data_IF_813716492619
#
_entry.id   IF_813716492619
#
_cell.length_a   1.000
_cell.length_b   1.000
_cell.length_c   1.000
_cell.angle_alpha   90.00
_cell.angle_beta   90.00
_cell.angle_gamma   90.00
#
_symmetry.space_group_name_H-M   'P 1'
#
loop_
_entity.id
_entity.type
_entity.pdbx_description
1 polymer ?
#
# COMPACT_ATOMS: atom_id res chain seq x y z
N UNK A 1 -14.89 -25.82 10.10
CA UNK A 1 -15.61 -27.02 9.20
C UNK A 1 -14.62 -26.64 7.32
N UNK A 2 -13.75 -26.68 7.23
CA UNK A 2 -12.57 -26.92 6.33
C UNK A 2 -13.08 -27.97 5.13
N UNK A 3 -13.90 -27.56 4.06
CA UNK A 3 -14.39 -28.43 3.13
C UNK A 3 -13.10 -28.07 2.25
N UNK A 4 -11.90 -28.24 2.52
CA UNK A 4 -10.97 -28.76 0.91
C UNK A 4 -11.69 -28.91 0.26
N UNK A 5 -12.25 -28.69 -0.62
CA UNK A 5 -12.30 -28.55 -2.14
C UNK A 5 -11.39 -28.64 -2.62
N UNK A 6 -10.41 -30.16 -2.71
CA UNK A 6 -9.59 -30.51 -3.16
C UNK A 6 -9.40 -30.17 -4.70
N UNK A 7 -9.10 -29.55 -5.30
CA UNK A 7 -9.57 -28.96 -6.63
C UNK A 7 -8.72 -30.46 -7.56
N UNK A 8 -9.73 -30.67 -8.19
CA UNK A 8 -9.58 -32.39 -9.59
C UNK A 8 -7.99 -31.75 -9.59
N UNK A 9 -7.38 -33.47 -9.47
CA UNK A 9 -5.94 -32.99 -10.19
C UNK A 9 -6.07 -32.47 -11.66
N UNK A 10 -7.10 -32.31 -12.30
CA UNK A 10 -6.92 -32.02 -14.00
C UNK A 10 -7.19 -30.52 -13.71
N UNK A 11 -7.32 -29.86 -12.59
CA UNK A 11 -7.03 -28.47 -12.76
C UNK A 11 -5.83 -27.70 -12.11
N UNK A 12 -4.73 -27.46 -12.72
CA UNK A 12 -3.93 -26.86 -11.66
C UNK A 12 -3.83 -25.54 -11.26
N UNK A 13 -3.32 -25.46 -10.17
CA UNK A 13 -3.18 -23.87 -9.54
C UNK A 13 -2.29 -22.80 -10.19
N UNK A 14 -2.89 -21.74 -10.70
CA UNK A 14 -2.20 -20.50 -11.76
C UNK A 14 -1.00 -20.50 -10.63
N UNK A 15 -1.19 -20.11 -9.04
CA UNK A 15 -0.81 -20.04 -8.13
C UNK A 15 -0.78 -20.81 -6.93
N UNK A 16 0.25 -21.57 -7.17
CA UNK A 16 0.14 -23.09 -5.88
C UNK A 16 0.67 -22.62 -4.82
N UNK A 17 1.51 -21.47 -4.55
CA UNK A 17 2.44 -21.13 -3.37
C UNK A 17 1.57 -19.90 -2.81
N UNK A 18 0.14 -19.49 -3.16
CA UNK A 18 -0.59 -18.50 -1.96
C UNK A 18 -1.77 -19.31 -1.76
N UNK A 19 -1.43 -19.02 -0.55
CA UNK A 19 -2.32 -19.66 0.78
C UNK A 19 -3.85 -18.65 1.00
N UNK A 20 -4.29 -18.45 1.77
CA UNK A 20 -5.15 -17.53 2.65
C UNK A 20 -4.28 -16.90 2.97
N UNK A 21 -4.44 -15.31 2.68
CA UNK A 21 -3.78 -14.11 3.04
C UNK A 21 -3.57 -14.04 5.05
N UNK A 22 -2.79 -13.90 5.23
CA UNK A 22 -2.57 -13.62 6.54
C UNK A 22 -3.81 -12.23 7.18
N UNK A 23 -4.12 -11.26 6.18
CA UNK A 23 -4.91 -10.44 6.77
C UNK A 23 -6.68 -11.24 6.80
N UNK A 24 -7.06 -11.95 5.62
CA UNK A 24 -8.14 -13.02 6.36
C UNK A 24 -8.06 -13.65 7.16
N UNK A 25 -7.02 -14.41 7.64
CA UNK A 25 -6.95 -15.30 8.90
C UNK A 25 -6.94 -14.75 9.94
N UNK A 26 -6.57 -12.96 10.43
CA UNK A 26 -6.14 -12.40 11.48
C UNK A 26 -8.00 -11.85 11.61
N UNK A 27 -8.56 -11.29 10.47
CA UNK A 27 -9.83 -10.90 10.60
C UNK A 27 -10.78 -11.68 10.94
N UNK A 28 -10.46 -12.44 10.33
CA UNK A 28 -11.36 -13.71 10.69
C UNK A 28 -11.48 -14.42 12.07
N UNK A 29 -10.20 -14.37 13.11
CA UNK A 29 -9.45 -14.44 14.13
C UNK A 29 -9.94 -13.14 15.41
N UNK A 30 -10.19 -11.89 14.85
CA UNK A 30 -10.44 -10.87 15.35
C UNK A 30 -12.38 -11.20 15.66
N UNK A 31 -13.05 -11.27 14.60
CA UNK A 31 -14.41 -11.37 14.30
C UNK A 31 -14.39 -12.48 15.64
N UNK A 32 -14.31 -13.71 15.47
CA UNK A 32 -14.44 -15.15 16.05
C UNK A 32 -14.58 -14.50 17.70
N UNK A 33 -13.08 -13.86 17.99
CA UNK A 33 -12.77 -13.44 19.23
C UNK A 33 -13.50 -11.93 19.84
N UNK A 34 -14.29 -11.37 19.18
CA UNK A 34 -14.96 -10.12 19.15
C UNK A 34 -13.73 -9.06 19.84
N UNK A 35 -12.46 -9.12 18.89
CA UNK A 35 -11.18 -8.13 19.44
C UNK A 35 -11.16 -7.18 18.60
N UNK A 36 -10.71 -6.13 19.09
CA UNK A 36 -10.76 -5.04 18.52
C UNK A 36 -9.32 -5.26 17.12
N UNK A 37 -10.06 -4.85 15.85
CA UNK A 37 -9.01 -5.35 14.84
C UNK A 37 -8.57 -4.24 14.50
N UNK A 38 -7.36 -3.53 15.14
CA UNK A 38 -6.07 -2.75 14.09
C UNK A 38 -5.22 -3.56 13.34
N UNK A 39 -5.07 -4.96 13.35
CA UNK A 39 -4.62 -6.03 11.77
C UNK A 39 -5.03 -4.95 10.81
N UNK A 40 -6.41 -4.52 10.23
CA UNK A 40 -6.69 -4.16 8.61
C UNK A 40 -6.19 -2.90 8.63
N UNK A 41 -5.75 -2.63 7.59
CA UNK A 41 -5.49 -1.44 7.07
C UNK A 41 -6.45 -0.69 6.41
N UNK A 42 -7.32 -0.17 7.08
CA UNK A 42 -8.68 0.50 6.51
C UNK A 42 -9.50 0.96 7.59
N UNK A 43 -9.53 2.77 7.33
CA UNK A 43 -10.45 3.39 8.75
C UNK A 43 -11.71 2.59 8.99
N UNK A 44 -12.20 3.16 10.38
CA UNK A 44 -13.60 2.50 10.71
C UNK A 44 -14.38 3.82 11.08
N UNK A 45 -13.68 5.34 10.36
CA UNK A 45 -14.10 6.30 10.60
C UNK A 45 -15.08 6.59 9.00
N UNK A 46 -16.46 7.23 8.93
CA UNK A 46 -17.13 7.64 7.93
C UNK A 46 -16.08 8.15 6.79
N UNK A 47 -16.55 7.94 5.62
CA UNK A 47 -15.75 8.78 4.69
C UNK A 47 -17.01 10.18 4.79
N UNK A 48 -16.32 11.51 3.79
CA UNK A 48 -17.08 12.65 4.00
C UNK A 48 -18.10 12.61 3.63
N UNK A 49 -19.51 13.11 4.43
CA UNK A 49 -20.59 13.14 3.39
C UNK A 49 -20.94 13.88 2.36
N UNK A 50 -19.84 14.77 1.88
CA UNK A 50 -20.05 15.61 0.30
C UNK A 50 -19.75 14.98 -0.67
N UNK A 51 -18.73 14.46 -0.45
CA UNK A 51 -17.77 12.81 -1.04
C UNK A 51 -19.33 12.14 -1.48
N UNK A 52 -20.17 11.49 -0.45
CA UNK A 52 -21.37 10.64 -0.96
C UNK A 52 -22.56 11.09 -1.54
N UNK A 53 -22.64 12.68 -1.36
CA UNK A 53 -23.48 13.31 -1.68
C UNK A 53 -23.46 13.80 -2.93
N UNK A 54 -21.92 13.89 -3.55
CA UNK A 54 -21.43 14.09 -5.09
C UNK A 54 -22.12 12.74 -6.23
N UNK A 55 -21.30 11.78 -5.22
CA UNK A 55 -21.94 10.13 -5.74
C UNK A 55 -23.17 10.12 -6.16
N UNK A 56 -24.23 10.25 -5.14
CA UNK A 56 -26.02 10.07 -5.51
C UNK A 56 -26.02 11.06 -6.34
N UNK A 57 -25.90 12.53 -6.29
CA UNK A 57 -25.82 13.74 -7.69
C UNK A 57 -25.47 12.76 -8.85
N UNK A 58 -24.28 12.40 -9.00
CA UNK A 58 -24.07 11.92 -10.15
C UNK A 58 -25.45 10.51 -10.56
N UNK A 59 -25.69 10.24 -9.76
CA UNK A 59 -26.87 8.78 -9.99
C UNK A 59 -27.77 9.40 -10.23
N UNK A 60 -28.76 10.22 -9.80
CA UNK A 60 -29.32 11.12 -10.35
C UNK A 60 -29.18 12.00 -11.71
N UNK A 61 -28.25 12.28 -11.66
CA UNK A 61 -27.79 12.92 -13.19
C UNK A 61 -27.99 11.49 -13.98
N UNK A 62 -27.77 10.22 -14.20
CA UNK A 62 -28.15 9.15 -14.75
C UNK A 62 -26.91 9.03 -15.50
N UNK A 63 -25.85 8.97 -14.81
CA UNK A 63 -24.25 8.96 -14.94
C UNK A 63 -24.05 7.38 -14.41
N UNK A 64 -25.26 6.44 -15.11
CA UNK A 64 -24.95 5.30 -14.35
C UNK A 64 -24.43 4.04 -15.87
N UNK A 65 -24.49 4.49 -16.77
CA UNK A 65 -23.90 3.74 -18.01
C UNK A 65 -22.21 3.60 -17.95
N UNK A 66 -21.84 2.46 -19.04
CA UNK A 66 -20.47 2.40 -19.14
C UNK A 66 -19.82 3.86 -19.20
N UNK A 67 -18.43 4.17 -18.75
CA UNK A 67 -17.80 5.76 -19.27
C UNK A 67 -16.69 5.46 -19.90
N UNK A 68 -16.11 6.20 -20.86
CA UNK A 68 -14.68 5.79 -21.40
C UNK A 68 -14.18 4.77 -20.67
N UNK A 69 -13.11 3.65 -21.48
CA UNK A 69 -12.49 3.18 -21.07
C UNK A 69 -11.48 3.40 -19.90
N UNK A 70 -10.58 4.19 -19.87
CA UNK A 70 -9.60 5.59 -19.84
C UNK A 70 -10.26 5.79 -18.23
N UNK A 71 -11.39 6.41 -18.41
CA UNK A 71 -12.39 6.87 -16.48
C UNK A 71 -12.50 7.97 -17.97
N UNK A 72 -13.59 8.72 -16.76
CA UNK A 72 -13.73 9.81 -17.12
C UNK A 72 -13.10 11.06 -17.33
N UNK A 73 -13.30 11.81 -18.03
CA UNK A 73 -12.42 13.24 -18.42
C UNK A 73 -12.40 14.27 -17.16
N UNK A 74 -13.29 14.66 -17.02
CA UNK A 74 -13.27 15.28 -15.20
C UNK A 74 -12.29 15.03 -14.24
N UNK A 75 -12.28 13.78 -14.19
CA UNK A 75 -11.64 12.88 -13.07
C UNK A 75 -10.08 12.96 -13.38
N UNK A 76 -9.71 12.39 -15.09
CA UNK A 76 -8.50 12.44 -15.09
C UNK A 76 -7.85 13.79 -15.54
N UNK A 77 -8.51 14.72 -15.75
CA UNK A 77 -7.88 16.35 -15.63
C UNK A 77 -7.50 16.54 -14.15
N UNK A 78 -8.38 16.51 -13.20
CA UNK A 78 -8.42 16.81 -11.78
C UNK A 78 -7.32 15.68 -11.17
N UNK A 79 -6.81 14.46 -11.66
CA UNK A 79 -5.61 14.01 -11.16
C UNK A 79 -3.87 14.46 -12.12
N UNK A 80 -4.44 14.57 -13.43
CA UNK A 80 -3.36 15.62 -14.02
C UNK A 80 -2.95 17.11 -13.20
N UNK A 81 -4.00 17.73 -13.08
CA UNK A 81 -3.64 19.12 -12.38
C UNK A 81 -3.19 19.25 -10.73
N UNK A 82 -3.61 17.75 -10.07
CA UNK A 82 -3.34 17.40 -8.86
C UNK A 82 -1.42 17.01 -8.85
N UNK A 83 -0.98 16.43 -9.74
CA UNK A 83 0.17 15.81 -9.88
C UNK A 83 1.14 16.78 -10.12
N UNK A 84 0.95 17.54 -10.96
CA UNK A 84 1.41 18.92 -11.70
C UNK A 84 1.31 20.07 -10.36
N UNK A 85 0.39 20.19 -9.63
CA UNK A 85 0.32 21.39 -8.81
C UNK A 85 1.46 20.72 -7.64
N UNK A 86 1.01 19.34 -7.33
CA UNK A 86 2.13 18.74 -5.78
C UNK A 86 3.50 18.41 -6.20
N UNK A 87 4.05 18.03 -7.63
CA UNK A 87 4.93 17.16 -8.01
C UNK A 87 5.78 17.89 -9.40
N UNK A 88 5.11 18.70 -9.81
CA UNK A 88 5.67 19.73 -10.61
C UNK A 88 5.89 18.86 -12.01
N UNK A 89 5.23 17.85 -12.28
CA UNK A 89 5.74 16.89 -13.36
C UNK A 89 3.84 16.82 -14.15
N UNK A 90 3.57 17.48 -15.39
CA UNK A 90 2.25 16.98 -16.04
C UNK A 90 2.16 16.33 -17.21
N UNK A 91 1.04 15.39 -16.47
CA UNK A 91 0.88 13.83 -17.42
C UNK A 91 -0.53 14.43 -18.25
N UNK A 92 -0.36 14.02 -19.19
CA UNK A 92 -1.59 14.68 -20.27
C UNK A 92 -2.46 13.89 -19.63
N UNK A 93 -3.84 14.55 -19.51
CA UNK A 93 -4.94 13.59 -19.20
C UNK A 93 -5.81 12.73 -20.13
N UNK A 94 -6.02 12.92 -21.30
CA UNK A 94 -6.12 11.60 -22.27
C UNK A 94 -5.25 10.96 -22.49
N UNK A 95 -4.08 11.02 -22.45
CA UNK A 95 -2.75 9.65 -22.82
C UNK A 95 -1.85 9.40 -22.14
N UNK A 96 -1.56 9.86 -20.57
CA UNK A 96 -1.10 9.35 -19.75
C UNK A 96 -1.62 9.09 -18.42
N UNK A 97 -3.11 9.10 -18.25
CA UNK A 97 -3.73 8.84 -17.13
C UNK A 97 -4.80 8.08 -17.71
N UNK A 98 -5.13 6.70 -16.58
CA UNK A 98 -5.96 5.94 -16.40
C UNK A 98 -6.61 5.91 -15.04
N UNK A 99 -8.11 5.81 -15.76
CA UNK A 99 -8.41 5.68 -13.66
C UNK A 99 -8.71 3.64 -13.80
N UNK A 100 -8.68 3.34 -12.82
CA UNK A 100 -8.42 1.98 -12.24
C UNK A 100 -9.49 1.51 -10.85
N UNK A 101 -9.94 0.14 -10.96
CA UNK A 101 -10.53 -0.30 -9.86
C UNK A 101 -9.82 -0.38 -8.60
N UNK A 102 -8.71 0.72 -8.12
CA UNK A 102 -7.89 0.53 -7.12
C UNK A 102 -6.40 0.36 -7.18
N UNK A 103 -5.60 0.83 -6.43
CA UNK A 103 -4.39 0.94 -6.96
C UNK A 103 -4.18 -0.70 -6.33
N UNK A 104 -4.42 -1.64 -6.35
CA UNK A 104 -4.39 -3.37 -6.82
C UNK A 104 -4.88 -3.74 -7.93
N UNK A 105 -5.73 -3.32 -9.05
CA UNK A 105 -5.80 -3.65 -10.28
C UNK A 105 -4.80 -2.99 -10.90
N UNK A 106 -4.47 -1.18 -10.62
CA UNK A 106 -3.80 -0.85 -11.39
C UNK A 106 -1.99 -1.50 -11.42
N UNK A 107 -1.71 -1.93 -10.29
CA UNK A 107 -0.30 -2.60 -9.91
C UNK A 107 -0.77 -4.11 -10.59
N UNK A 108 -1.44 -4.79 -10.38
CA UNK A 108 -1.78 -6.35 -11.37
C UNK A 108 -1.32 -5.81 -13.12
N UNK A 109 -2.53 -4.67 -13.70
CA UNK A 109 -2.58 -4.33 -15.02
C UNK A 109 -0.56 -3.57 -15.22
N UNK A 110 0.00 -2.99 -14.44
CA UNK A 110 1.32 -2.24 -14.89
C UNK A 110 2.26 -3.91 -14.98
N UNK A 111 2.20 -4.63 -13.79
CA UNK A 111 2.89 -5.95 -14.35
C UNK A 111 2.34 -6.48 -15.66
N UNK A 112 1.36 -6.82 -15.51
CA UNK A 112 0.74 -7.95 -17.17
C UNK A 112 1.10 -7.03 -18.08
N UNK A 113 1.20 -5.83 -18.41
CA UNK A 113 1.01 -5.00 -19.72
C UNK A 113 3.16 -5.00 -19.77
N UNK A 114 3.92 -5.21 -19.01
CA UNK A 114 5.14 -5.05 -19.56
C UNK A 114 6.49 -6.13 -18.62
N UNK A 115 5.79 -7.01 -18.11
CA UNK A 115 6.56 -8.55 -17.57
C UNK A 115 6.38 -9.59 -18.61
N UNK A 116 6.96 -10.24 -18.87
CA UNK A 116 7.15 -11.19 -19.69
C UNK A 116 7.36 -12.86 -18.91
N UNK A 117 7.44 -13.85 -19.63
CA UNK A 117 7.97 -15.22 -18.85
C UNK A 117 9.71 -15.22 -19.02
N UNK A 118 9.70 -14.69 -17.42
CA UNK A 118 11.60 -14.93 -17.55
C UNK A 118 11.90 -13.69 -17.21
N UNK A 119 11.07 -12.67 -17.03
CA UNK A 119 11.64 -11.03 -16.60
C UNK A 119 11.79 -11.24 -14.98
N UNK A 120 12.90 -10.60 -14.59
CA UNK A 120 13.30 -10.04 -13.62
C UNK A 120 12.45 -9.04 -12.80
N UNK A 121 11.49 -9.10 -11.78
CA UNK A 121 10.97 -8.28 -11.13
C UNK A 121 11.39 -7.99 -9.73
N UNK A 122 12.05 -6.58 -9.53
CA UNK A 122 13.04 -6.00 -7.93
C UNK A 122 11.84 -5.90 -7.22
N UNK A 123 11.62 -6.31 -6.15
CA UNK A 123 10.89 -5.92 -4.88
C UNK A 123 11.64 -5.35 -4.23
N UNK A 124 11.10 -4.46 -2.47
CA UNK A 124 11.77 -4.16 -1.69
C UNK A 124 10.81 -5.04 -0.48
N UNK A 125 10.98 -5.66 0.31
CA UNK A 125 10.94 -6.56 1.53
C UNK A 125 11.02 -5.82 2.72
N UNK A 126 10.01 -5.98 3.31
CA UNK A 126 8.86 -6.25 3.37
C UNK A 126 8.06 -5.52 2.42
N UNK A 127 6.80 -6.60 1.55
CA UNK A 127 6.39 -6.27 0.55
C UNK A 127 5.12 -6.45 0.58
N UNK A 128 3.92 -5.57 0.01
CA UNK A 128 2.77 -5.57 -0.25
C UNK A 128 2.30 -6.96 -0.79
N UNK A 129 1.29 -7.67 -0.10
CA UNK A 129 1.11 -9.35 -0.95
C UNK A 129 0.57 -9.19 -2.18
N UNK A 130 0.25 -7.90 -2.70
CA UNK A 130 0.17 -8.67 -4.08
C UNK A 130 0.88 -8.19 -5.11
N UNK A 131 2.21 -8.06 -4.95
CA UNK A 131 3.06 -7.68 -5.59
C UNK A 131 3.47 -9.35 -6.37
N UNK A 132 3.59 -9.98 -5.47
CA UNK A 132 4.41 -11.48 -6.22
C UNK A 132 3.32 -12.07 -7.02
N UNK A 133 2.01 -12.38 -6.78
CA UNK A 133 0.90 -12.81 -7.11
C UNK A 133 0.74 -12.80 -8.30
N UNK A 134 1.21 -10.94 -8.46
CA UNK A 134 1.01 -10.64 -9.78
C UNK A 134 2.06 -10.79 -10.86
N UNK A 135 3.32 -10.70 -10.24
CA UNK A 135 4.63 -11.13 -11.27
C UNK A 135 4.67 -12.67 -11.49
N UNK A 136 3.70 -13.62 -10.52
CA UNK A 136 3.74 -14.69 -10.69
C UNK A 136 2.83 -15.06 -11.91
N UNK A 137 1.84 -14.44 -12.06
CA UNK A 137 0.67 -14.20 -13.10
C UNK A 137 0.98 -14.05 -14.68
N UNK A 138 1.87 -12.64 -14.28
CA UNK A 138 2.91 -12.62 -15.24
C UNK A 138 3.71 -13.27 -16.22
N UNK A 139 4.23 -14.55 -15.32
CA UNK A 139 4.99 -15.53 -15.51
C UNK A 139 6.66 -14.87 -15.24
N UNK A 140 6.82 -13.67 -14.55
CA UNK A 140 7.85 -13.15 -13.95
C UNK A 140 8.41 -13.97 -12.87
N UNK A 141 9.99 -13.28 -12.40
CA UNK A 141 11.07 -13.82 -11.56
C UNK A 141 11.22 -12.79 -10.55
N UNK A 142 10.31 -13.21 -9.30
CA UNK A 142 10.57 -12.10 -7.93
C UNK A 142 12.12 -12.42 -7.60
N UNK A 143 12.95 -11.23 -8.03
CA UNK A 143 14.26 -10.67 -6.79
C UNK A 143 13.62 -9.95 -5.93
N UNK A 144 13.65 -10.23 -4.39
CA UNK A 144 13.48 -10.12 -3.38
C UNK A 144 14.49 -9.40 -2.81
N UNK A 145 14.37 -7.67 -2.34
CA UNK A 145 15.48 -7.44 -1.52
C UNK A 145 15.00 -7.24 -0.41
N UNK A 146 15.62 -7.50 0.63
CA UNK A 146 15.21 -7.11 2.25
C UNK A 146 15.59 -5.68 2.56
N UNK A 147 14.53 -4.97 2.83
CA UNK A 147 15.12 -3.80 4.04
C UNK A 147 16.10 -3.83 4.69
N UNK A 148 17.21 -3.37 5.03
CA UNK A 148 18.04 -3.53 6.66
C UNK A 148 17.55 -3.07 7.44
N UNK A 149 17.35 -4.38 8.10
CA UNK A 149 16.29 -4.11 9.66
C UNK A 149 17.92 -3.39 10.67
N UNK A 150 17.53 -2.19 10.98
CA UNK A 150 18.34 -1.58 11.91
C UNK A 150 18.36 -2.03 13.50
N UNK A 151 19.41 -2.09 13.98
CA UNK A 151 19.32 -2.81 15.64
C UNK A 151 19.74 -1.73 16.39
N UNK A 152 19.23 -1.59 17.67
CA UNK A 152 19.78 -1.11 19.01
C UNK A 152 20.52 -1.89 19.68
N UNK A 153 21.61 -1.07 20.56
CA UNK A 153 22.51 -1.44 20.99
C UNK A 153 22.11 -2.93 22.06
N UNK A 154 20.71 -3.49 21.96
CA UNK A 154 19.86 -4.70 22.27
C UNK A 154 19.83 -5.55 21.77
N UNK A 155 20.53 -5.41 20.17
CA UNK A 155 19.96 -6.11 19.04
C UNK A 155 18.33 -6.32 18.80
N UNK A 156 17.73 -5.42 19.16
CA UNK A 156 16.04 -5.80 18.29
C UNK A 156 16.47 -4.11 17.50
N UNK A 157 15.07 -5.03 16.39
CA UNK A 157 14.77 -3.96 15.12
C UNK A 157 14.48 -2.64 15.95
N UNK A 158 14.68 -1.67 15.64
CA UNK A 158 14.82 -0.31 16.06
C UNK A 158 13.98 0.63 14.78
N UNK A 159 14.37 0.76 13.62
CA UNK A 159 14.50 0.62 12.28
C UNK A 159 14.85 0.51 11.29
N UNK A 160 14.30 0.83 10.08
CA UNK A 160 14.06 -0.02 8.85
C UNK A 160 15.18 1.25 8.08
N UNK A 161 16.03 1.03 6.79
CA UNK A 161 16.34 1.53 6.08
C UNK A 161 17.02 1.09 4.34
N UNK A 162 16.83 1.48 3.44
CA UNK A 162 17.20 1.17 1.98
C UNK A 162 18.18 0.20 2.18
N UNK A 163 18.24 -0.61 1.57
CA UNK A 163 19.48 -1.39 1.58
C UNK A 163 20.65 -1.29 0.12
N UNK A 164 20.69 -0.38 -0.01
CA UNK A 164 21.08 0.60 -1.45
C UNK A 164 22.66 -0.76 -2.41
N UNK A 165 23.40 -1.24 -1.48
CA UNK A 165 24.51 -2.27 -2.06
C UNK A 165 23.62 -3.54 -2.29
N UNK A 166 22.46 -3.74 -2.03
CA UNK A 166 22.24 -4.93 -2.27
C UNK A 166 21.32 -4.76 -3.78
N UNK A 167 20.16 -3.84 -3.56
CA UNK A 167 19.41 -3.05 -4.56
C UNK A 167 20.59 -2.93 -5.61
N UNK A 168 21.67 -2.27 -5.57
CA UNK A 168 22.83 -2.56 -6.74
C UNK A 168 22.77 -3.76 -7.24
N UNK A 169 23.22 -4.73 -6.66
CA UNK A 169 23.23 -6.24 -7.20
C UNK A 169 22.63 -6.74 -7.91
N UNK A 170 21.38 -6.67 -7.16
CA UNK A 170 20.02 -7.08 -8.03
C UNK A 170 19.08 -6.67 -9.10
N UNK A 171 20.05 -5.01 -9.40
CA UNK A 171 19.14 -4.44 -10.79
C UNK A 171 19.91 -4.71 -11.76
N UNK A 172 20.10 -5.15 -12.77
CA UNK A 172 21.31 -5.82 -14.11
C UNK A 172 20.11 -5.63 -15.38
N UNK A 173 20.81 -6.34 -16.03
CA UNK A 173 20.17 -6.41 -17.34
C UNK A 173 18.97 -6.81 -17.70
N UNK A 174 18.47 -8.13 -16.81
CA UNK A 174 17.40 -8.91 -16.71
C UNK A 174 16.36 -8.14 -16.33
N UNK A 175 17.03 -7.20 -15.59
CA UNK A 175 16.03 -6.35 -14.57
C UNK A 175 14.46 -5.40 -15.29
N UNK A 176 13.43 -5.94 -15.53
CA UNK A 176 12.56 -5.62 -16.60
C UNK A 176 11.79 -4.64 -15.85
N UNK A 177 11.56 -5.11 -14.24
CA UNK A 177 10.78 -3.81 -13.27
C UNK A 177 11.18 -3.94 -11.76
N UNK A 178 11.37 -2.55 -11.46
CA UNK A 178 11.62 -2.68 -10.07
C UNK A 178 10.10 -1.56 -9.61
N UNK A 179 9.82 -2.72 -8.41
CA UNK A 179 8.46 -2.23 -7.61
C UNK A 179 9.15 -1.72 -6.90
N UNK A 180 8.31 0.20 -6.10
CA UNK A 180 9.07 0.56 -4.88
C UNK A 180 7.78 1.32 -4.52
N UNK A 181 7.81 0.82 -2.93
CA UNK A 181 6.45 1.57 -2.36
C UNK A 181 6.46 2.86 -1.54
N UNK A 182 6.27 3.91 -1.23
CA UNK A 182 6.48 5.11 -0.73
C UNK A 182 5.36 5.96 -0.13
N UNK A 183 4.65 6.40 0.88
CA UNK A 183 5.47 5.75 1.78
C UNK A 183 5.04 4.24 2.72
N UNK A 184 5.83 3.75 2.72
CA UNK A 184 5.55 2.07 2.72
C UNK A 184 4.68 1.73 4.01
N UNK A 185 4.20 0.61 3.48
CA UNK A 185 3.55 -0.16 3.72
C UNK A 185 4.25 -1.61 4.09
N UNK A 186 4.72 -2.15 5.15
CA UNK A 186 3.97 -1.85 6.37
C UNK A 186 4.76 -0.78 7.59
N UNK A 187 6.18 -0.55 6.92
CA UNK A 187 7.16 0.33 8.16
C UNK A 187 6.41 1.36 8.11
N UNK A 188 6.07 2.31 7.05
CA UNK A 188 6.12 3.69 7.50
C UNK A 188 7.01 4.56 7.16
N UNK A 189 8.27 4.13 6.53
CA UNK A 189 9.15 4.69 6.07
C UNK A 189 8.95 5.95 4.84
N UNK A 190 9.66 6.48 4.57
CA UNK A 190 9.66 7.66 3.54
C UNK A 190 10.64 7.70 2.51
N UNK A 191 10.70 7.46 1.41
CA UNK A 191 11.87 7.92 -0.11
C UNK A 191 11.43 9.11 -0.09
N UNK A 192 13.61 9.59 -0.22
CA UNK A 192 13.60 11.16 0.54
C UNK A 192 14.49 11.37 -1.35
N UNK A 193 14.41 12.35 -1.26
CA UNK A 193 15.03 12.95 -2.82
C UNK A 193 16.34 12.28 -3.20
N UNK A 194 17.37 12.32 -2.49
CA UNK A 194 18.49 11.58 -2.67
C UNK A 194 18.58 10.27 -2.75
N UNK A 195 17.13 9.61 -2.48
CA UNK A 195 16.77 7.84 -3.07
C UNK A 195 16.49 8.00 -4.26
N UNK A 196 15.50 8.96 -4.48
CA UNK A 196 14.87 8.68 -5.96
C UNK A 196 16.64 9.46 -7.21
N UNK A 197 17.88 10.47 -6.77
CA UNK A 197 18.74 10.53 -7.27
C UNK A 197 19.73 9.07 -7.47
N UNK A 198 19.70 8.20 -5.84
CA UNK A 198 20.34 7.00 -6.38
C UNK A 198 19.57 5.46 -7.17
N UNK A 199 18.50 5.55 -7.39
CA UNK A 199 17.67 4.92 -7.69
C UNK A 199 17.87 5.20 -9.87
N UNK A 200 17.61 6.10 -9.50
CA UNK A 200 17.89 6.94 -10.93
C UNK A 200 19.36 6.37 -11.61
N UNK A 201 20.01 6.92 -10.90
CA UNK A 201 21.69 6.57 -11.28
C UNK A 201 21.48 4.96 -11.48
N UNK A 202 20.90 3.71 -10.49
CA UNK A 202 21.35 2.32 -10.71
C UNK A 202 20.23 2.25 -12.08
N UNK A 203 19.24 2.26 -13.02
CA UNK A 203 18.38 2.12 -13.50
C UNK A 203 18.76 2.74 -14.87
N UNK A 204 19.69 4.12 -14.70
CA UNK A 204 20.16 5.04 -15.72
C UNK A 204 20.40 4.14 -17.18
N UNK A 205 21.27 3.01 -17.15
CA UNK A 205 21.78 2.30 -17.83
C UNK A 205 21.57 0.82 -17.74
N UNK A 206 19.97 0.45 -17.58
CA UNK A 206 19.15 -0.91 -18.13
C UNK A 206 17.86 -0.03 -18.44
N UNK A 207 17.11 -1.37 -18.95
CA UNK A 207 15.85 -1.11 -19.77
C UNK A 207 14.68 -1.31 -18.75
N UNK A 208 15.22 -1.34 -17.38
CA UNK A 208 14.18 -1.38 -16.03
C UNK A 208 13.15 -0.29 -16.09
N UNK A 209 11.82 -0.60 -16.05
CA UNK A 209 10.96 0.00 -15.90
C UNK A 209 10.54 0.28 -14.14
N UNK A 210 9.75 1.28 -13.91
CA UNK A 210 9.81 1.36 -12.27
C UNK A 210 7.94 1.97 -12.24
N UNK A 211 7.67 0.64 -11.04
CA UNK A 211 6.19 0.95 -10.65
C UNK A 211 6.23 1.27 -8.79
N UNK A 212 5.87 2.50 -8.94
CA UNK A 212 5.98 3.24 -7.86
C UNK A 212 4.16 3.43 -7.31
N UNK A 213 4.01 2.63 -5.85
CA UNK A 213 3.11 2.63 -5.03
C UNK A 213 2.88 3.60 -4.57
N UNK A 214 2.20 4.59 -4.36
CA UNK A 214 1.94 5.81 -4.01
C UNK A 214 0.83 5.73 -3.51
N UNK A 215 0.26 4.96 -2.65
CA UNK A 215 -1.12 5.13 -2.32
C UNK A 215 -1.01 5.98 -1.29
N UNK A 216 -0.32 5.97 -0.16
CA UNK A 216 -0.32 6.57 0.80
C UNK A 216 0.73 8.05 1.12
N UNK A 217 0.36 8.66 -0.58
CA UNK A 217 1.30 9.37 -0.63
C UNK A 217 0.89 11.22 0.39
N UNK A 218 -0.50 11.31 0.84
CA UNK A 218 -1.22 12.26 1.89
C UNK A 218 -0.67 11.53 2.93
N UNK A 219 -0.02 10.86 3.75
CA UNK A 219 -0.20 10.61 4.74
C UNK A 219 1.16 10.61 5.75
N UNK A 220 2.09 11.74 5.41
CA UNK A 220 3.51 11.94 5.55
C UNK A 220 3.07 13.09 6.61
N UNK A 221 3.99 13.00 8.08
CA UNK A 221 3.96 13.64 9.09
C UNK A 221 5.36 14.18 9.62
N UNK A 222 5.30 15.13 10.76
CA UNK A 222 6.72 15.41 11.30
C UNK A 222 7.27 15.95 10.40
N UNK A 223 6.81 17.06 9.48
CA UNK A 223 7.44 18.02 8.30
C UNK A 223 8.02 17.41 7.43
N UNK A 224 8.38 16.07 7.01
CA UNK A 224 8.23 15.27 5.97
C UNK A 224 7.98 15.41 4.54
N UNK A 225 8.20 15.54 3.67
CA UNK A 225 6.80 15.62 2.70
C UNK A 225 7.10 14.38 1.70
N UNK A 226 6.02 14.00 1.29
CA UNK A 226 6.18 12.95 0.17
C UNK A 226 6.76 13.61 -0.70
N UNK A 227 7.38 12.47 -1.29
CA UNK A 227 8.35 12.60 -2.87
C UNK A 227 8.03 11.62 -3.77
N UNK A 228 7.47 12.06 -4.46
CA UNK A 228 6.79 11.33 -5.37
C UNK A 228 7.78 10.89 -6.72
N UNK A 229 7.79 9.94 -7.07
CA UNK A 229 8.37 9.43 -8.79
C UNK A 229 8.28 10.66 -9.82
N UNK A 230 6.95 10.77 -9.59
CA UNK A 230 6.77 11.91 -10.84
C UNK A 230 7.97 13.53 -10.26
N UNK A 231 8.26 13.49 -9.70
CA UNK A 231 9.15 14.99 -9.00
C UNK A 231 10.60 14.76 -10.00
N UNK A 232 10.59 13.54 -10.34
CA UNK A 232 11.97 13.40 -10.46
C UNK A 232 11.87 13.25 -12.67
N UNK A 233 12.85 13.83 -13.36
CA UNK A 233 12.29 13.79 -14.51
C UNK A 233 12.48 12.55 -15.12
N UNK A 234 13.77 11.94 -15.00
CA UNK A 234 14.55 10.71 -16.20
C UNK A 234 13.46 9.44 -14.98
N UNK A 235 13.21 9.53 -14.03
CA UNK A 235 12.30 8.49 -13.44
C UNK A 235 10.80 8.44 -14.08
N UNK A 236 10.19 9.70 -13.96
CA UNK A 236 8.59 9.95 -14.48
C UNK A 236 8.58 9.27 -15.87
N UNK A 237 9.89 9.01 -16.75
CA UNK A 237 10.21 8.81 -18.53
C UNK A 237 9.98 7.57 -18.51
N UNK A 238 9.79 6.53 -17.26
CA UNK A 238 9.81 4.93 -17.12
C UNK A 238 9.81 4.78 -16.19
N UNK A 239 8.16 5.06 -15.46
CA UNK A 239 7.28 4.61 -14.29
C UNK A 239 5.61 4.61 -14.26
N UNK A 240 5.38 3.96 -13.95
CA UNK A 240 4.14 3.63 -13.78
C UNK A 240 3.82 4.32 -12.07
N UNK A 241 3.05 5.50 -12.40
CA UNK A 241 2.74 6.31 -10.57
C UNK A 241 1.64 5.23 -10.42
N UNK A 242 1.22 5.01 -9.32
CA UNK A 242 -0.06 4.19 -8.78
C UNK A 242 -0.21 4.94 -7.77
N UNK A 243 -2.09 5.22 -7.35
CA UNK A 243 -2.47 6.26 -6.57
C UNK A 243 -3.84 5.59 -6.12
N UNK A 244 -4.70 5.78 -5.04
CA UNK A 244 -5.72 5.22 -4.55
C UNK A 244 -6.74 6.13 -4.19
N UNK A 245 -7.62 6.98 -4.17
CA UNK A 245 -8.49 7.20 -3.58
C UNK A 245 -9.72 6.75 -3.06
N UNK A 246 -9.38 5.59 -2.14
CA UNK A 246 -9.29 4.43 -1.44
C UNK A 246 -8.93 4.84 -0.10
N UNK A 247 -7.60 5.13 -0.81
CA UNK A 247 -6.70 5.98 0.53
C UNK A 247 -6.73 6.90 1.18
N UNK A 248 -7.09 7.85 -0.11
CA UNK A 248 -6.89 9.13 0.58
C UNK A 248 -7.81 9.41 0.77
N UNK A 249 -9.81 9.30 0.79
CA UNK A 249 -10.74 9.84 0.97
C UNK A 249 -11.67 8.94 1.78
N UNK A 250 -11.15 7.68 2.51
CA UNK A 250 -11.24 6.56 3.44
C UNK A 250 -12.43 5.91 2.65
N UNK A 251 -12.41 5.48 1.88
CA UNK A 251 -13.43 4.80 0.56
C UNK A 251 -12.69 3.48 -0.18
N UNK A 252 -12.12 3.11 0.84
CA UNK A 252 -11.64 1.86 -0.09
C UNK A 252 -12.29 0.76 -0.24
N UNK A 253 -13.64 0.73 0.18
CA UNK A 253 -14.42 -0.32 -0.51
C UNK A 253 -15.11 0.17 -1.80
N UNK A 254 -14.69 1.47 -2.43
CA UNK A 254 -15.16 2.16 -3.80
C UNK A 254 -14.30 1.42 -4.93
N UNK A 255 -13.39 0.78 -4.40
CA UNK A 255 -12.20 0.63 -5.57
C UNK A 255 -11.66 1.46 -6.67
N UNK A 256 -12.11 2.32 -6.43
CA UNK A 256 -10.90 3.64 -7.00
C UNK A 256 -9.85 3.68 -6.61
N UNK A 257 -8.85 4.14 -7.90
CA UNK A 257 -7.72 4.53 -8.35
C UNK A 257 -7.18 4.92 -9.58
N UNK A 258 -5.88 5.53 -9.70
CA UNK A 258 -5.62 5.87 -10.90
C UNK A 258 -4.03 5.22 -11.26
N UNK A 259 -3.42 5.03 -12.57
CA UNK A 259 -2.20 4.93 -12.83
C UNK A 259 -1.80 6.57 -13.66
N UNK A 260 -0.90 6.81 -13.49
CA UNK A 260 -0.31 7.93 -14.51
C UNK A 260 1.13 7.34 -14.99
N UNK A 261 1.29 7.33 -16.49
CA UNK A 261 2.86 6.86 -16.86
C UNK A 261 2.93 7.60 -18.50
N UNK A 262 3.97 7.26 -18.79
CA UNK A 262 4.81 8.06 -20.31
C UNK A 262 3.46 7.23 -21.07
N UNK A 263 3.47 8.24 -22.38
CA UNK A 263 2.47 7.80 -23.53
C UNK A 263 2.30 6.14 -23.74
N UNK A 264 3.82 6.01 -24.10
CA UNK A 264 4.38 4.93 -25.09
C UNK A 264 4.00 3.09 -23.32
N UNK A 265 4.26 3.76 -22.07
CA UNK A 265 4.00 2.74 -20.98
C UNK A 265 2.60 2.67 -21.27
N UNK A 266 1.63 4.11 -21.41
CA UNK A 266 0.21 4.01 -21.00
C UNK A 266 -0.71 2.99 -21.96
N UNK A 267 0.00 3.12 -23.12
CA UNK A 267 -0.42 2.71 -24.16
C UNK A 267 -0.70 1.31 -24.39
N UNK A 268 0.73 0.32 -24.00
CA UNK A 268 0.22 -0.64 -23.73
C UNK A 268 -0.54 -1.32 -22.32
N UNK A 269 -0.51 -0.10 -20.98
CA UNK A 269 -1.14 -0.60 -19.98
C UNK A 269 -2.74 -0.75 -20.55
N UNK A 270 -3.02 0.27 -21.01
CA UNK A 270 -4.75 0.12 -21.51
C UNK A 270 -5.01 -1.10 -22.71
N UNK A 271 -4.11 -1.37 -23.06
CA UNK A 271 -4.17 -2.93 -23.75
C UNK A 271 -4.97 -4.07 -23.00
N UNK A 272 -4.23 -4.33 -21.99
CA UNK A 272 -4.31 -5.18 -20.88
C UNK A 272 -5.78 -4.67 -20.04
N UNK A 273 -5.73 -3.45 -19.45
CA UNK A 273 -6.92 -3.02 -18.56
C UNK A 273 -8.12 -2.71 -19.47
N UNK A 274 -8.04 -2.98 -21.00
CA UNK A 274 -9.06 -3.02 -21.68
C UNK A 274 -10.01 -4.17 -21.18
N UNK A 275 -8.90 -5.35 -20.95
CA UNK A 275 -9.53 -7.06 -21.26
C UNK A 275 -9.64 -7.77 -19.63
N UNK A 276 -8.92 -6.72 -18.78
CA UNK A 276 -8.72 -6.95 -17.46
C UNK A 276 -10.05 -6.48 -16.44
N UNK A 277 -10.43 -5.55 -16.59
CA UNK A 277 -11.48 -4.81 -16.50
C UNK A 277 -12.84 -3.72 -16.91
N UNK A 278 -12.35 -3.50 -18.07
CA UNK A 278 -12.28 -2.66 -19.33
C UNK A 278 -12.64 -1.28 -18.55
N UNK A 279 -13.88 -0.47 -17.43
CA UNK A 279 -13.74 0.05 -17.51
C UNK A 279 -14.06 0.56 -15.24
N UNK A 280 -14.71 1.51 -14.55
CA UNK A 280 -14.63 1.14 -13.81
C UNK A 280 -16.11 2.19 -13.40
N UNK A 281 -16.47 2.04 -11.85
CA UNK A 281 -17.55 2.59 -11.63
C UNK A 281 -17.61 4.21 -11.66
N UNK A 282 -19.05 4.12 -12.76
CA UNK A 282 -18.98 5.72 -13.32
C UNK A 282 -19.68 6.90 -12.31
N UNK A 283 -20.69 6.73 -11.53
CA UNK A 283 -20.88 7.65 -10.79
C UNK A 283 -20.46 7.94 -9.31
N UNK A 284 -18.88 7.01 -9.33
CA UNK A 284 -18.06 7.09 -8.45
C UNK A 284 -17.32 8.04 -8.83
N UNK A 285 -17.00 8.26 -9.95
CA UNK A 285 -15.84 8.87 -10.81
C UNK A 285 -16.83 9.95 -10.70
N UNK A 286 -17.43 10.41 -11.01
CA UNK A 286 -18.21 11.66 -11.07
C UNK A 286 -18.18 12.57 -9.16
N UNK A 287 -18.43 11.91 -8.38
CA UNK A 287 -18.24 12.35 -7.47
C UNK A 287 -17.26 12.59 -6.87
N UNK A 288 -15.70 11.90 -7.03
CA UNK A 288 -14.51 11.92 -7.15
C UNK A 288 -13.70 13.38 -7.94
N UNK A 289 -14.18 13.33 -8.96
CA UNK A 289 -13.94 14.66 -9.80
C UNK A 289 -14.41 15.82 -9.33
N UNK A 290 -15.89 15.56 -8.68
CA UNK A 290 -16.29 17.15 -7.94
C UNK A 290 -15.59 17.18 -6.87
N UNK A 291 -15.27 16.06 -5.91
CA UNK A 291 -14.41 16.45 -4.51
C UNK A 291 -13.04 16.75 -4.79
N UNK A 292 -12.77 16.08 -5.69
CA UNK A 292 -11.07 16.72 -5.67
C UNK A 292 -10.66 17.95 -6.38
N UNK A 293 -11.86 18.70 -6.78
CA UNK A 293 -11.63 20.24 -7.55
C UNK A 293 -11.47 20.99 -6.12
N UNK A 294 -11.26 20.48 -4.49
CA UNK A 294 -11.35 21.14 -3.27
C UNK A 294 -9.90 20.32 -2.79
N UNK A 295 -9.06 20.97 -2.85
CA UNK A 295 -6.95 20.63 -2.34
C UNK A 295 -7.33 20.08 -1.04
N UNK A 296 -8.40 21.63 -0.18
CA UNK A 296 -8.11 20.72 1.02
C UNK A 296 -8.85 19.77 1.94
N UNK A 297 -9.24 19.27 0.45
CA UNK A 297 -9.61 17.56 1.01
C UNK A 297 -8.60 16.19 0.81
N UNK A 298 -7.61 16.34 0.64
CA UNK A 298 -6.11 15.87 0.43
C UNK A 298 -5.26 16.53 1.41
N UNK A 299 -5.24 17.89 1.21
CA UNK A 299 -3.71 18.30 2.01
C UNK A 299 -4.01 19.06 3.30
N UNK A 300 -5.24 18.38 4.12
CA UNK A 300 -5.43 18.19 5.19
C UNK A 300 -5.25 16.73 6.18
N UNK A 301 -4.65 15.79 5.53
CA UNK A 301 -5.19 14.67 6.02
C UNK A 301 -3.35 14.80 6.31
N UNK A 302 -2.66 14.92 6.50
CA UNK A 302 -1.23 15.00 7.27
C UNK A 302 -1.51 15.22 8.59
N UNK A 303 -2.00 16.24 8.56
CA UNK A 303 -2.26 17.22 10.20
C UNK A 303 -3.58 16.03 11.04
N UNK A 304 -4.65 15.50 9.53
CA UNK A 304 -5.62 14.59 10.93
C UNK A 304 -4.95 13.14 10.86
N UNK A 305 -3.71 12.90 10.49
CA UNK A 305 -3.80 11.04 10.18
C UNK A 305 -2.10 11.47 11.67
N UNK A 306 -1.76 12.76 10.84
CA UNK A 306 -0.52 12.68 12.59
C UNK A 306 -0.98 12.82 14.00
N UNK A 307 -2.13 13.73 14.17
CA UNK A 307 -2.86 13.42 15.12
C UNK A 307 -3.66 12.29 15.76
N UNK A 308 -4.00 11.29 15.02
CA UNK A 308 -3.81 10.12 15.30
C UNK A 308 -3.01 9.19 15.64
N UNK A 309 -2.10 9.16 14.66
CA UNK A 309 -0.48 8.49 15.14
C UNK A 309 0.14 9.25 16.60
N UNK A 310 -0.13 10.14 16.81
CA UNK A 310 0.69 11.07 17.78
C UNK A 310 -0.26 10.21 19.61
N UNK A 311 -1.62 10.47 18.97
CA UNK A 311 -2.73 10.17 20.70
C UNK A 311 -2.43 8.54 20.34
N UNK A 312 -2.12 8.02 19.23
CA UNK A 312 -2.18 6.26 19.72
C UNK A 312 -0.56 5.79 20.02
N UNK A 313 0.50 6.55 19.57
CA UNK A 313 1.71 6.59 20.14
C UNK A 313 1.81 7.25 21.72
N UNK A 314 1.41 8.13 22.25
CA UNK A 314 1.54 8.31 23.31
C UNK A 314 0.64 7.13 24.22
N UNK A 315 -0.18 6.47 23.79
CA UNK A 315 -0.81 5.71 24.50
C UNK A 315 0.01 4.06 24.90
N UNK A 316 0.62 3.83 23.29
CA UNK A 316 1.70 3.04 23.52
C UNK A 316 3.14 3.21 24.73
N UNK A 317 3.24 4.17 25.04
CA UNK A 317 4.40 4.36 25.44
C UNK A 317 4.26 4.41 27.09
N UNK A 318 2.76 3.92 27.46
CA UNK A 318 2.71 3.62 28.51
C UNK A 318 3.23 2.09 28.46
N UNK A 319 3.24 1.52 27.87
CA UNK A 319 3.37 -0.11 27.49
C UNK A 319 5.02 -0.43 27.28
N UNK A 320 5.63 -1.95 27.48
CA UNK A 320 6.71 -2.04 27.35
C UNK A 320 6.87 -2.28 25.83
N UNK A 321 6.01 -2.00 24.92
CA UNK A 321 6.50 -2.11 23.21
C UNK A 321 7.57 -1.22 23.14
N UNK A 322 8.52 -1.85 22.49
CA UNK A 322 9.15 -0.80 21.09
C UNK A 322 8.68 -0.22 20.18
N UNK A 323 8.20 0.87 20.23
CA UNK A 323 8.33 1.71 19.21
C UNK A 323 9.15 2.14 18.05
N UNK A 324 8.49 1.68 17.17
CA UNK A 324 9.53 1.99 15.26
C UNK A 324 9.04 3.60 15.48
N UNK A 325 9.76 3.76 14.56
CA UNK A 325 9.65 5.24 13.63
C UNK A 325 8.21 5.30 12.74
N UNK A 326 7.24 5.80 12.70
CA UNK A 326 6.19 6.24 12.00
C UNK A 326 5.82 7.43 11.63
N UNK A 327 6.98 7.76 10.31
CA UNK A 327 7.16 9.08 9.62
C UNK A 327 5.83 9.13 8.88
N UNK A 328 5.24 8.05 8.17
CA UNK A 328 4.16 7.78 7.16
C UNK A 328 3.26 6.83 7.29
N UNK A 329 2.06 6.66 6.26
CA UNK A 329 1.16 6.02 6.23
C UNK A 329 0.11 5.80 7.46
N UNK A 330 -0.45 5.01 7.65
CA UNK A 330 -1.26 4.57 8.99
C UNK A 330 -0.72 3.60 9.73
N UNK A 331 0.15 3.28 9.58
CA UNK A 331 0.88 2.01 10.43
C UNK A 331 1.75 2.61 11.35
N UNK A 332 1.74 1.69 12.56
CA UNK A 332 2.91 1.94 13.53
C UNK A 332 3.31 0.58 14.16
N UNK A 333 4.48 0.46 13.32
CA UNK A 333 5.62 -0.93 13.86
C UNK A 333 5.63 -0.77 15.15
N UNK A 334 5.65 -1.80 16.25
CA UNK A 334 6.54 -2.26 17.40
C UNK A 334 7.24 -3.00 17.30
N UNK A 335 8.18 -3.22 17.67
CA UNK A 335 8.53 -4.66 18.66
C UNK A 335 8.00 -4.96 19.70
N UNK A 336 8.07 -6.34 20.47
CA UNK A 336 7.28 -6.46 21.32
C UNK A 336 7.90 -7.61 22.16
N UNK A 337 9.51 -8.14 21.87
CA UNK A 337 10.22 -8.86 22.69
C UNK A 337 10.90 -8.40 23.60
N UNK A 338 10.15 -7.05 23.73
CA UNK A 338 10.61 -6.61 25.63
C UNK A 338 9.93 -6.76 26.66
N UNK A 339 8.66 -7.00 25.97
CA UNK A 339 7.38 -7.31 27.45
C UNK A 339 7.64 -8.85 28.16
N UNK A 340 7.40 -8.51 29.25
CA UNK A 340 8.30 -9.07 30.19
C UNK A 340 7.07 -10.55 30.65
N UNK A 341 6.60 -10.93 29.37
CA UNK A 341 5.79 -11.87 29.54
C UNK A 341 6.15 -13.55 28.49
N UNK A 342 5.52 -14.57 28.62
CA UNK A 342 6.56 -15.38 28.15
C UNK A 342 6.15 -15.84 26.93
N UNK A 343 4.99 -14.44 26.19
CA UNK A 343 4.49 -14.72 25.02
C UNK A 343 5.19 -13.92 24.24
N UNK A 344 6.24 -13.05 24.88
CA UNK A 344 7.58 -12.42 23.96
C UNK A 344 8.41 -13.17 23.32
N UNK A 345 8.45 -14.32 23.67
CA UNK A 345 9.59 -15.39 23.40
C UNK A 345 8.84 -16.03 21.66
N UNK A 346 7.58 -16.09 21.55
CA UNK A 346 6.27 -16.68 19.98
C UNK A 346 7.07 -16.13 18.98
N UNK A 347 6.69 -16.83 18.20
CA UNK A 347 7.15 -15.97 16.65
C UNK A 347 5.80 -15.07 16.34
N UNK A 348 6.26 -13.98 15.07
CA UNK A 348 5.15 -13.00 15.23
C UNK A 348 3.95 -13.43 14.94
N UNK A 349 3.87 -14.28 14.30
CA UNK A 349 2.11 -14.81 14.16
C UNK A 349 1.65 -15.51 15.30
N UNK A 350 2.41 -15.98 15.71
CA UNK A 350 1.80 -17.10 17.33
C UNK A 350 1.55 -15.98 18.40
N UNK A 351 2.51 -15.00 18.10
CA UNK A 351 2.34 -13.43 18.76
C UNK A 351 1.36 -12.66 18.50
N UNK A 352 0.92 -12.53 17.24
CA UNK A 352 -0.37 -11.87 16.54
C UNK A 352 -1.42 -12.72 17.02
N UNK A 353 -1.46 -13.76 16.72
CA UNK A 353 -2.59 -14.96 17.17
C UNK A 353 -3.06 -14.73 18.65
N UNK A 354 -2.11 -14.58 19.61
CA UNK A 354 -2.69 -14.67 20.94
C UNK A 354 -3.06 -13.40 21.66
N UNK A 355 -2.36 -12.23 21.12
CA UNK A 355 -3.10 -11.00 21.27
C UNK A 355 -4.16 -10.65 20.85
N UNK A 356 -4.47 -11.27 19.77
CA UNK A 356 -5.70 -11.37 19.24
C UNK A 356 -6.86 -12.12 20.13
N UNK A 357 -6.71 -12.95 20.38
CA UNK A 357 -7.42 -14.01 21.69
C UNK A 357 -7.53 -14.13 22.83
N UNK A 358 -6.26 -13.81 23.23
CA UNK A 358 -6.24 -13.35 24.86
C UNK A 358 -6.40 -11.63 25.57
N UNK A 359 -6.03 -11.28 24.26
CA UNK A 359 -6.08 -9.62 25.00
C UNK A 359 -6.84 -8.85 24.17
N UNK A 360 -7.36 -9.58 23.09
CA UNK A 360 -8.41 -9.08 22.51
C UNK A 360 -7.98 -8.09 21.16
N UNK A 361 -7.04 -7.69 21.32
CA UNK A 361 -6.49 -6.50 19.70
C UNK A 361 -5.71 -7.42 19.13
N UNK A 362 -6.10 -7.35 17.51
CA UNK A 362 -5.33 -7.96 16.94
C UNK A 362 -4.32 -6.69 15.81
N UNK A 363 -3.18 -7.82 15.33
CA UNK A 363 -2.18 -7.06 14.78
C UNK A 363 -1.92 -7.92 13.63
N UNK A 364 -0.85 -7.44 12.76
CA UNK A 364 -0.20 -8.18 11.57
C UNK A 364 1.20 -8.28 11.80
N UNK A 365 1.54 -10.02 11.62
CA UNK A 365 3.50 -9.51 11.91
C UNK A 365 4.00 -9.78 10.47
N UNK A 366 4.88 -8.78 11.07
CA UNK A 366 5.94 -8.36 9.85
C UNK A 366 6.18 -9.31 9.03
N UNK A 367 6.38 -9.92 9.32
CA UNK A 367 7.13 -11.90 8.84
C UNK A 367 6.38 -11.79 7.58
N UNK A 368 4.85 -11.94 7.60
CA UNK A 368 4.02 -12.21 6.27
C UNK A 368 3.82 -11.06 5.40
N UNK A 369 5.02 -10.12 5.31
CA UNK A 369 5.33 -9.22 4.01
C UNK A 369 6.56 -9.75 3.49
N UNK A 370 7.34 -10.85 4.27
CA UNK A 370 8.00 -11.41 3.32
C UNK A 370 7.91 -12.45 2.67
N UNK A 371 8.49 -13.54 1.71
CA UNK A 371 9.08 -14.50 1.04
C UNK A 371 8.95 -15.64 1.61
N UNK A 372 10.23 -15.41 2.32
CA UNK A 372 10.63 -16.20 3.49
C UNK A 372 10.23 -15.54 5.04
N UNK A 373 9.90 -16.23 5.89
CA UNK A 373 10.27 -15.83 6.91
C UNK A 373 10.86 -15.22 7.95
N UNK A 374 10.65 -14.01 7.51
CA UNK A 374 12.32 -13.16 8.52
C UNK A 374 11.42 -12.54 9.95
N UNK A 375 12.07 -13.67 11.28
CA UNK A 375 11.19 -13.38 12.27
C UNK A 375 12.08 -11.97 12.92
N UNK A 376 11.31 -10.94 13.21
CA UNK A 376 12.27 -9.33 13.45
C UNK A 376 11.86 -8.76 14.86
N UNK A 377 10.43 -9.84 15.23
CA UNK A 377 10.14 -9.10 16.26
C UNK A 377 9.36 -8.69 16.30
N UNK A 378 8.74 -8.26 15.28
CA UNK A 378 7.86 -7.12 14.76
C UNK A 378 6.50 -7.24 14.71
N UNK A 379 5.65 -6.62 14.57
CA UNK A 379 4.35 -5.80 14.54
C UNK A 379 3.77 -5.03 14.43
N UNK A 380 2.65 -5.15 13.51
CA UNK A 380 2.09 -3.56 12.75
C UNK A 380 0.38 -3.67 13.30
N UNK A 381 0.43 -2.35 14.05
CA UNK A 381 -1.04 -1.72 14.38
C UNK A 381 -1.48 -0.55 12.92
N UNK A 382 -2.68 -0.42 12.47
CA UNK A 382 -3.09 0.51 11.94
C UNK A 382 -3.71 0.97 12.91
N UNK A 383 -3.37 2.34 12.69
CA UNK A 383 -4.19 3.63 13.71
C UNK A 383 -5.13 4.47 13.26
N UNK A 384 -5.24 4.67 11.69
CA UNK A 384 -6.45 4.84 10.91
C UNK A 384 -8.16 4.67 11.67
N UNK A 385 -8.15 4.57 13.05
CA UNK A 385 -8.95 4.26 13.48
C UNK A 385 -9.77 5.49 14.16
N UNK A 386 -11.25 5.63 15.05
CA UNK A 386 -11.86 6.14 15.48
C UNK A 386 -10.92 6.29 16.77
N UNK A 387 -10.97 7.61 17.61
CA UNK A 387 -10.47 7.96 18.70
C UNK A 387 -11.14 7.02 19.77
N UNK A 388 -12.20 6.46 20.14
CA UNK A 388 -12.74 5.35 20.83
C UNK A 388 -12.30 4.07 20.18
N UNK A 389 -12.31 3.46 19.32
CA UNK A 389 -11.84 2.20 18.96
C UNK A 389 -10.10 2.19 19.26
N UNK A 390 -8.83 3.29 19.08
CA UNK A 390 -7.86 3.65 19.68
C UNK A 390 -8.00 3.43 21.54
N UNK A 391 -8.61 4.29 22.06
CA UNK A 391 -8.60 4.09 23.52
C UNK A 391 -8.76 2.88 23.98
N UNK A 392 -9.76 2.04 23.73
CA UNK A 392 -10.24 0.45 24.00
C UNK A 392 -9.23 -0.18 23.23
N UNK A 393 -8.50 -0.18 22.31
CA UNK A 393 -7.50 -1.33 22.30
C UNK A 393 -5.86 -0.92 23.16
N UNK A 394 -5.93 0.45 23.72
CA UNK A 394 -4.48 1.06 24.01
C UNK A 394 -5.05 0.71 25.44
N UNK A 395 -6.06 0.39 26.46
CA UNK A 395 -6.32 0.04 27.76
C UNK A 395 -6.23 -1.35 27.94
N UNK A 396 -6.85 -1.89 26.55
CA UNK A 396 -6.38 -3.67 27.11
C UNK A 396 -4.82 -4.16 26.63
N UNK A 397 -3.89 -3.03 25.65
CA UNK A 397 -2.38 -3.15 25.55
C UNK A 397 -1.78 -2.76 26.78
N UNK A 398 -2.36 -1.78 27.97
CA UNK A 398 -1.80 -0.98 28.58
C UNK A 398 -1.45 -2.33 29.84
N UNK A 399 -2.20 -3.82 29.65
CA UNK A 399 -2.10 -5.03 30.72
C UNK A 399 -1.04 -5.68 30.41
N UNK A 400 -0.39 -5.24 29.55
CA UNK A 400 1.30 -5.74 28.97
C UNK A 400 2.26 -5.27 29.47
#
# INVERSE_FOLDING_TARGET
MDQNLALSPDFPSRLPKVGTTVFTIMSALAAEHQAINLGQGFPDFPCDRKLISAVHAAMLAEHNQYPPMVGITELRQGVSQKISTLYGHEYDSDTEITITAGGTQGIMTAILCCVSPGDEVVIIEPAYDSYRPSIDLAGGKTVAVSLTANRDDQGMVSSYSIPWDDLTKAINTKTRLVIINTPHNPTGMVWQKSDLERLANLVRNTNALILSDEVYEHMVFDGHQHISIASHPELAERSFLISSFGKTYHVTGWKIGYVAAPVAMMKEFRKVHQFNVFTVNTPMQYGLAEYLKNPDHYLGLPAFYQAKRDYFRQGLQQTKFQLLPAPASYFQCVNYTKLDIPQAKLSEADFCSWLTTEIGVAAIPVSAFYAQPVESGVIRFCFAKEEKTLSNALERLQTL
#
